data_IF_997234316122
#
_entry.id   IF_997234316122
#
_cell.length_a   1.000
_cell.length_b   1.000
_cell.length_c   1.000
_cell.angle_alpha   90.00
_cell.angle_beta   90.00
_cell.angle_gamma   90.00
#
_symmetry.space_group_name_H-M   'P 1'
#
loop_
_entity.id
_entity.type
_entity.pdbx_description
1 polymer ?
#
# COMPACT_ATOMS: atom_id res chain seq x y z
N UNK A 1 -5.65 15.71 17.43
CA UNK A 1 -4.10 15.50 17.06
C UNK A 1 -3.33 15.02 15.62
N UNK A 2 -3.46 15.61 15.28
CA UNK A 2 -2.37 15.47 13.76
C UNK A 2 -1.24 15.42 14.37
N UNK A 3 -0.59 14.50 14.03
CA UNK A 3 1.40 14.16 14.18
C UNK A 3 1.75 15.21 12.69
N UNK A 4 2.19 15.98 13.18
CA UNK A 4 2.99 16.92 12.05
C UNK A 4 3.55 16.67 11.78
N UNK A 5 4.16 16.81 10.06
CA UNK A 5 5.28 16.86 9.30
C UNK A 5 6.36 17.61 9.74
N UNK A 6 7.32 16.79 10.23
CA UNK A 6 8.14 18.01 10.99
C UNK A 6 8.93 18.49 9.74
N UNK A 7 8.66 19.28 9.12
CA UNK A 7 9.32 19.83 7.83
C UNK A 7 9.85 21.24 8.74
N UNK A 8 11.34 21.44 8.50
CA UNK A 8 11.43 23.07 9.00
C UNK A 8 11.96 23.43 7.42
N UNK A 9 10.90 24.71 7.62
CA UNK A 9 11.18 25.69 6.13
C UNK A 9 11.46 26.56 7.05
N UNK A 10 12.79 27.12 6.86
CA UNK A 10 13.40 28.69 7.07
C UNK A 10 13.56 29.42 5.69
N UNK A 11 12.74 30.29 5.26
CA UNK A 11 12.95 31.41 4.10
C UNK A 11 14.40 31.59 3.80
N UNK A 12 15.43 31.73 4.48
CA UNK A 12 16.59 31.89 4.52
C UNK A 12 17.30 30.72 4.36
N UNK A 13 17.46 29.22 4.29
CA UNK A 13 17.73 28.41 5.14
C UNK A 13 17.92 27.57 4.22
N UNK A 14 16.79 26.87 3.45
CA UNK A 14 16.09 26.11 2.72
C UNK A 14 15.10 25.13 3.52
N UNK A 15 14.84 24.15 2.40
CA UNK A 15 14.45 22.95 3.51
C UNK A 15 15.08 22.28 3.91
N UNK A 16 14.69 21.92 5.27
CA UNK A 16 15.58 20.62 6.54
C UNK A 16 14.39 19.60 6.50
N UNK A 17 14.66 18.20 5.87
CA UNK A 17 13.69 16.94 6.48
C UNK A 17 14.91 16.14 7.17
N UNK A 18 14.54 15.90 7.86
CA UNK A 18 15.25 14.74 8.83
C UNK A 18 14.24 13.69 8.52
N UNK A 19 14.85 12.40 8.55
CA UNK A 19 14.14 11.39 8.41
C UNK A 19 15.10 10.42 9.41
N UNK A 20 14.27 9.58 10.57
CA UNK A 20 15.06 8.91 11.35
C UNK A 20 14.96 7.23 11.51
N UNK A 21 16.43 6.28 11.67
CA UNK A 21 16.12 4.91 11.58
C UNK A 21 16.97 4.91 13.07
N UNK A 22 15.73 4.03 13.59
CA UNK A 22 16.42 3.82 15.11
C UNK A 22 16.87 2.06 15.14
N UNK A 23 17.54 2.21 15.76
CA UNK A 23 18.29 0.43 16.45
C UNK A 23 18.01 0.23 17.65
N UNK A 24 16.59 -0.73 17.66
CA UNK A 24 16.53 -1.15 19.01
C UNK A 24 17.46 -1.73 19.68
N UNK A 25 17.90 -2.46 18.90
CA UNK A 25 19.09 -3.33 19.54
C UNK A 25 20.34 -2.68 20.03
N UNK A 26 20.93 -2.10 19.52
CA UNK A 26 21.81 -1.37 19.12
C UNK A 26 21.59 -0.09 20.18
N UNK A 27 20.57 0.51 20.41
CA UNK A 27 20.21 1.95 20.97
C UNK A 27 21.21 2.69 20.03
N UNK A 28 20.85 2.83 19.12
CA UNK A 28 21.66 4.21 18.37
C UNK A 28 20.70 4.72 17.08
N UNK A 29 20.33 5.81 16.64
CA UNK A 29 19.82 6.47 15.87
C UNK A 29 20.68 6.86 14.61
N UNK A 30 20.12 7.03 13.65
CA UNK A 30 20.47 7.33 12.33
C UNK A 30 19.68 8.47 11.57
N UNK A 31 20.42 10.05 11.34
CA UNK A 31 19.06 10.84 10.74
C UNK A 31 19.58 11.18 9.32
N UNK A 32 19.39 10.84 8.60
CA UNK A 32 19.64 11.87 7.11
C UNK A 32 18.52 12.91 6.76
N UNK A 33 19.35 13.72 7.07
CA UNK A 33 18.65 15.46 6.68
C UNK A 33 18.65 16.00 5.23
N UNK A 34 17.81 15.72 4.61
CA UNK A 34 17.61 16.30 3.38
C UNK A 34 16.89 17.35 3.28
N UNK A 35 17.64 17.67 1.90
CA UNK A 35 17.54 19.15 1.65
C UNK A 35 16.44 19.35 0.35
N UNK A 36 15.61 18.12 -0.03
CA UNK A 36 14.62 18.39 -0.71
C UNK A 36 13.27 17.88 -0.12
N UNK A 37 12.39 17.07 -1.24
CA UNK A 37 11.37 16.46 -0.91
C UNK A 37 11.38 15.70 -0.14
N UNK A 38 9.97 14.93 1.05
CA UNK A 38 10.05 13.72 1.57
C UNK A 38 9.30 12.74 0.73
N UNK A 39 10.10 12.35 0.07
CA UNK A 39 9.79 11.09 -1.36
C UNK A 39 10.02 9.71 -0.97
N UNK A 40 9.41 8.63 -1.11
CA UNK A 40 9.80 7.50 -1.02
C UNK A 40 11.41 7.12 -1.30
N UNK A 41 11.66 7.87 -2.21
CA UNK A 41 13.28 7.50 -2.77
C UNK A 41 14.16 8.02 -1.83
N UNK A 42 13.60 9.74 -0.98
CA UNK A 42 14.55 9.73 0.12
C UNK A 42 14.62 8.82 1.42
N UNK A 43 13.34 8.23 1.44
CA UNK A 43 13.41 7.62 2.85
C UNK A 43 14.25 6.19 2.30
N UNK A 44 14.04 5.45 1.34
CA UNK A 44 15.39 4.10 1.19
C UNK A 44 16.65 4.88 0.97
N UNK A 45 16.87 5.63 0.71
CA UNK A 45 18.40 6.44 0.59
C UNK A 45 18.59 6.92 1.90
N UNK A 46 18.00 6.97 2.93
CA UNK A 46 18.01 7.20 4.45
C UNK A 46 18.43 5.94 5.13
N UNK A 47 17.94 4.50 4.54
CA UNK A 47 18.47 3.36 5.07
C UNK A 47 19.17 3.12 4.52
N UNK A 48 19.55 3.01 3.07
CA UNK A 48 20.95 2.48 2.02
C UNK A 48 22.00 3.80 3.08
N UNK A 49 22.09 4.55 3.14
CA UNK A 49 23.51 5.75 3.93
C UNK A 49 23.70 5.12 5.45
N UNK A 50 22.43 4.64 6.30
CA UNK A 50 22.25 4.24 7.64
C UNK A 50 23.12 2.63 7.30
N UNK A 51 22.92 2.23 5.71
CA UNK A 51 23.26 0.51 6.14
C UNK A 51 25.02 0.88 5.82
N UNK A 52 25.37 1.37 4.70
CA UNK A 52 26.73 1.63 4.24
C UNK A 52 27.34 2.47 5.64
N UNK A 53 26.71 3.38 6.08
CA UNK A 53 27.42 4.19 7.01
C UNK A 53 27.43 3.95 8.61
N UNK A 54 26.50 2.27 8.64
CA UNK A 54 26.96 1.98 9.83
C UNK A 54 25.99 0.77 10.30
N UNK A 55 25.53 0.22 9.56
CA UNK A 55 24.38 -1.18 9.82
C UNK A 55 25.55 -2.22 9.72
N UNK A 56 26.60 -2.08 8.10
CA UNK A 56 26.54 -3.38 7.74
C UNK A 56 27.92 -3.48 8.22
N UNK A 57 28.54 -2.55 9.57
CA UNK A 57 30.05 -2.90 10.41
C UNK A 57 28.91 -3.79 11.54
N UNK A 58 28.12 -3.09 12.06
CA UNK A 58 27.67 -3.72 12.90
C UNK A 58 27.20 -5.16 12.77
N UNK A 59 26.69 -5.22 11.69
CA UNK A 59 26.06 -6.87 11.08
C UNK A 59 26.67 -7.07 9.84
N UNK A 60 27.82 -7.54 10.17
CA UNK A 60 28.45 -8.02 8.69
C UNK A 60 27.54 -9.30 8.00
N UNK A 61 27.04 -10.33 8.96
CA UNK A 61 26.77 -11.75 8.48
C UNK A 61 25.31 -11.45 8.26
N UNK A 62 24.82 -10.31 8.17
CA UNK A 62 23.23 -10.13 8.12
C UNK A 62 22.73 -10.49 6.78
N UNK A 63 21.60 -11.23 6.23
CA UNK A 63 21.44 -11.24 5.52
C UNK A 63 19.74 -10.62 5.13
N UNK A 64 19.19 -10.50 6.50
CA UNK A 64 18.21 -10.22 6.63
C UNK A 64 17.54 -8.68 7.38
N UNK A 65 16.73 -7.63 6.61
CA UNK A 65 16.69 -6.34 7.73
C UNK A 65 14.64 -6.14 7.56
N UNK A 66 14.87 -6.26 9.35
CA UNK A 66 13.28 -5.63 9.36
C UNK A 66 13.02 -4.64 9.56
N UNK A 67 12.38 -3.73 8.84
CA UNK A 67 11.58 -2.72 8.91
C UNK A 67 10.26 -2.71 9.59
N UNK A 68 10.19 -1.89 10.66
CA UNK A 68 8.96 -1.59 11.13
C UNK A 68 8.51 -0.27 10.64
N UNK A 69 7.84 0.13 10.31
CA UNK A 69 7.21 1.58 9.88
C UNK A 69 6.48 2.25 10.11
N UNK A 70 5.70 3.42 9.94
CA UNK A 70 4.39 3.98 10.33
C UNK A 70 3.42 3.72 9.58
N UNK A 71 3.57 3.57 8.37
CA UNK A 71 2.64 3.62 6.91
C UNK A 71 2.48 4.92 6.39
N UNK A 72 2.68 5.99 6.84
CA UNK A 72 2.81 7.30 6.44
C UNK A 72 3.59 8.19 5.12
N UNK A 73 3.06 8.67 4.65
CA UNK A 73 4.14 9.52 3.53
C UNK A 73 4.99 8.70 2.68
N UNK A 74 5.88 8.85 3.06
CA UNK A 74 7.03 8.15 1.68
C UNK A 74 6.84 6.89 2.24
N UNK A 75 7.06 6.38 3.42
CA UNK A 75 6.92 4.63 3.71
C UNK A 75 5.89 4.08 3.21
N UNK A 76 4.78 4.61 3.05
CA UNK A 76 3.62 4.04 3.28
C UNK A 76 3.57 3.00 2.09
N UNK A 77 2.63 1.92 3.11
CA UNK A 77 2.53 0.21 2.26
C UNK A 77 1.84 0.15 1.14
N UNK A 78 0.98 1.69 1.04
CA UNK A 78 0.28 1.66 -0.30
C UNK A 78 1.39 2.55 -1.26
N UNK A 79 2.46 2.68 -0.90
CA UNK A 79 3.44 3.59 -1.48
C UNK A 79 4.13 2.70 -3.14
N UNK A 80 3.78 2.88 -4.25
CA UNK A 80 4.42 2.03 -5.01
C UNK A 80 6.34 2.15 -4.95
N UNK A 81 6.85 3.13 -5.32
CA UNK A 81 7.97 3.86 -4.94
C UNK A 81 8.77 3.62 -3.95
N UNK A 82 8.15 3.43 -2.85
CA UNK A 82 8.16 2.69 -1.56
C UNK A 82 8.86 1.22 -1.90
N UNK A 83 8.14 0.32 -2.33
CA UNK A 83 8.63 -1.09 -2.88
C UNK A 83 9.23 -0.75 -4.16
N UNK A 84 9.56 -0.07 -4.87
CA UNK A 84 10.45 -0.01 -5.80
C UNK A 84 11.95 0.42 -5.80
N UNK A 85 11.71 1.49 -4.34
CA UNK A 85 13.40 1.60 -4.12
C UNK A 85 13.78 0.78 -3.22
N UNK A 86 12.93 0.11 -2.50
CA UNK A 86 13.24 -1.03 -1.56
C UNK A 86 14.01 -2.29 -2.37
N UNK A 87 13.31 -2.52 -3.27
CA UNK A 87 13.71 -3.58 -4.35
C UNK A 87 15.17 -3.48 -4.75
N UNK A 88 15.25 -2.11 -4.99
CA UNK A 88 16.84 -1.42 -6.05
C UNK A 88 17.74 -1.64 -4.91
N UNK A 89 17.26 -1.71 -3.49
CA UNK A 89 18.21 -1.60 -2.12
C UNK A 89 18.51 -2.94 -2.30
N UNK A 90 17.63 -4.10 -1.76
CA UNK A 90 17.40 -5.44 -1.90
C UNK A 90 18.73 -5.62 -2.89
N UNK A 91 18.70 -5.35 -3.97
CA UNK A 91 19.29 -6.09 -5.18
C UNK A 91 20.70 -5.69 -5.19
N UNK A 92 20.86 -3.94 -4.37
CA UNK A 92 22.25 -3.88 -4.22
C UNK A 92 23.06 -4.59 -3.06
N UNK A 93 22.54 -4.52 -1.63
CA UNK A 93 22.74 -4.86 -0.38
C UNK A 93 22.82 -6.36 -0.50
N UNK A 94 22.56 -7.08 -1.58
CA UNK A 94 21.73 -8.60 -0.68
C UNK A 94 21.32 -9.00 0.24
N UNK A 95 20.51 -7.99 0.90
CA UNK A 95 19.54 -8.24 2.32
C UNK A 95 18.56 -8.64 1.17
N UNK A 96 17.51 -9.14 2.55
CA UNK A 96 15.96 -9.60 2.16
C UNK A 96 15.53 -8.60 3.13
N UNK A 97 14.54 -7.47 2.40
CA UNK A 97 14.27 -6.45 3.73
C UNK A 97 12.63 -6.89 3.59
N UNK A 98 12.48 -6.96 5.03
CA UNK A 98 11.15 -7.32 5.64
C UNK A 98 10.73 -5.86 5.99
N UNK A 99 9.56 -5.45 5.49
CA UNK A 99 8.61 -4.51 6.00
C UNK A 99 7.17 -4.83 6.71
N UNK A 100 7.43 -4.83 7.76
CA UNK A 100 6.08 -4.54 8.84
C UNK A 100 5.48 -3.47 9.24
N UNK A 101 4.34 -2.82 8.72
CA UNK A 101 4.01 -1.53 9.09
C UNK A 101 2.66 -1.87 10.48
N UNK A 102 3.14 -0.55 11.06
CA UNK A 102 2.56 -1.13 12.41
C UNK A 102 1.01 -0.23 12.01
N UNK A 103 -0.02 -0.33 12.53
CA UNK A 103 -1.61 -0.13 12.18
C UNK A 103 -1.47 1.17 12.28
N UNK A 104 -2.92 1.81 11.74
CA UNK A 104 -3.31 3.35 11.88
C UNK A 104 -3.45 3.34 12.95
N UNK A 105 -2.77 4.62 13.64
CA UNK A 105 -3.71 5.89 14.95
C UNK A 105 -2.13 4.66 16.02
N UNK A 106 -1.50 4.37 15.67
CA UNK A 106 -0.85 3.38 16.63
C UNK A 106 0.79 4.42 17.02
N UNK A 107 1.00 5.35 16.79
CA UNK A 107 2.15 6.29 16.87
C UNK A 107 2.67 6.23 18.38
N UNK A 108 1.40 5.74 19.18
CA UNK A 108 2.18 5.67 20.89
C UNK A 108 2.90 4.50 20.94
N UNK A 109 3.04 3.42 20.07
CA UNK A 109 3.55 2.59 20.16
C UNK A 109 4.73 2.37 18.99
N UNK A 110 5.00 3.82 18.11
CA UNK A 110 6.47 3.54 16.89
C UNK A 110 7.69 4.36 18.67
N UNK A 111 8.31 3.00 18.72
CA UNK A 111 10.02 3.13 19.62
C UNK A 111 10.71 4.53 18.93
N UNK A 112 10.39 4.62 17.48
CA UNK A 112 11.31 5.94 17.05
C UNK A 112 10.84 7.60 17.60
N UNK A 113 9.91 7.51 17.63
CA UNK A 113 8.94 8.84 18.45
C UNK A 113 9.50 9.02 20.16
N UNK A 114 9.65 7.92 20.48
CA UNK A 114 10.05 8.00 22.00
C UNK A 114 10.87 7.75 22.30
N UNK A 115 12.12 7.21 21.60
CA UNK A 115 13.48 6.78 21.73
C UNK A 115 14.54 7.47 21.04
N UNK A 116 14.19 8.51 19.87
CA UNK A 116 15.14 8.94 19.32
C UNK A 116 14.38 10.52 18.61
N UNK A 117 13.23 10.76 18.19
CA UNK A 117 13.21 11.84 18.20
C UNK A 117 12.86 12.81 19.44
N UNK A 118 12.08 12.13 20.26
CA UNK A 118 11.71 12.75 21.70
C UNK A 118 12.97 13.37 22.10
N UNK A 119 14.16 12.96 22.43
CA UNK A 119 15.05 13.32 22.30
C UNK A 119 16.23 14.16 21.81
N UNK A 120 16.07 13.95 20.56
CA UNK A 120 16.27 15.30 19.38
C UNK A 120 15.74 16.49 19.60
N UNK A 121 14.55 16.72 20.10
CA UNK A 121 13.52 18.02 19.74
C UNK A 121 13.65 18.10 21.86
N UNK A 122 14.12 17.16 22.75
CA UNK A 122 14.49 17.69 23.65
C UNK A 122 15.75 18.74 23.85
N UNK A 123 16.78 17.89 22.95
CA UNK A 123 18.35 18.34 23.22
C UNK A 123 18.27 20.06 22.23
N UNK A 124 17.40 20.22 21.51
CA UNK A 124 17.31 21.43 20.75
C UNK A 124 16.54 22.78 21.38
N UNK A 125 15.82 22.17 22.53
CA UNK A 125 15.30 23.12 23.16
C UNK A 125 16.07 25.01 23.17
N UNK A 126 16.06 25.56 22.93
CA UNK A 126 16.22 26.99 22.64
C UNK A 126 17.42 27.55 21.80
N UNK A 127 18.06 26.57 20.90
CA UNK A 127 19.12 26.90 19.94
C UNK A 127 18.29 27.62 18.97
N UNK A 128 18.56 28.25 18.38
CA UNK A 128 18.21 28.58 17.08
C UNK A 128 18.97 28.16 15.89
N UNK A 129 18.33 27.26 15.00
CA UNK A 129 18.60 26.21 13.82
C UNK A 129 18.97 27.60 12.56
N UNK A 130 19.88 27.92 13.36
CA UNK A 130 20.56 28.96 12.00
C UNK A 130 21.37 28.42 10.17
N UNK A 131 21.38 27.07 10.07
CA UNK A 131 22.12 26.75 9.45
C UNK A 131 21.75 25.25 9.02
N UNK A 132 22.10 24.68 8.47
CA UNK A 132 22.03 22.80 8.08
C UNK A 132 22.61 21.89 9.02
N UNK A 133 23.85 22.63 9.17
CA UNK A 133 25.24 22.26 9.46
C UNK A 133 24.50 22.20 11.12
N UNK A 134 24.33 23.08 11.76
CA UNK A 134 23.89 24.04 12.64
C UNK A 134 22.29 22.36 13.39
N UNK A 135 21.57 22.37 12.42
CA UNK A 135 20.78 21.22 12.56
C UNK A 135 21.26 19.91 12.57
N UNK A 136 22.03 19.31 11.43
CA UNK A 136 22.89 18.38 11.64
C UNK A 136 23.88 17.82 13.04
N UNK A 137 24.61 18.45 13.27
CA UNK A 137 25.30 18.87 14.56
C UNK A 137 24.42 19.24 15.75
N UNK A 138 23.32 19.38 16.15
CA UNK A 138 22.38 19.68 16.87
C UNK A 138 21.61 18.15 17.34
N UNK A 139 21.72 17.52 15.74
CA UNK A 139 21.02 15.79 16.09
C UNK A 139 22.03 15.22 16.91
N UNK A 140 23.31 14.98 15.86
CA UNK A 140 24.78 14.32 16.31
C UNK A 140 25.12 14.26 17.60
N UNK A 141 24.44 15.67 18.31
CA UNK A 141 24.90 15.73 19.55
C UNK A 141 23.87 14.82 20.85
N UNK A 142 22.61 14.29 20.41
CA UNK A 142 21.81 14.11 20.90
C UNK A 142 22.31 12.66 21.71
N UNK A 143 22.67 12.82 22.99
CA UNK A 143 23.00 11.43 23.78
C UNK A 143 22.01 11.12 25.15
N UNK A 144 22.30 10.01 25.44
CA UNK A 144 21.21 9.88 26.63
C UNK A 144 22.00 8.79 27.71
N UNK A 145 21.48 8.81 29.36
CA UNK A 145 22.13 8.01 29.96
C UNK A 145 21.80 6.80 29.91
N UNK A 146 21.30 6.55 29.13
CA UNK A 146 20.80 4.33 28.76
C UNK A 146 21.75 4.37 28.00
N UNK A 147 22.53 5.16 26.76
CA UNK A 147 23.38 5.01 25.96
C UNK A 147 22.82 5.31 24.70
N UNK A 148 21.85 5.71 24.07
CA UNK A 148 21.84 6.80 23.11
C UNK A 148 22.53 7.24 22.51
N UNK A 149 22.76 7.05 21.04
CA UNK A 149 23.78 7.63 20.60
C UNK A 149 23.27 8.02 19.00
N UNK A 150 23.52 9.24 18.47
CA UNK A 150 22.64 9.93 17.49
C UNK A 150 23.66 10.01 16.45
N UNK A 151 23.50 9.36 15.24
CA UNK A 151 24.65 9.97 13.82
C UNK A 151 23.23 10.74 13.08
N UNK A 152 24.03 11.99 12.67
CA UNK A 152 23.39 12.47 11.11
C UNK A 152 24.09 13.42 10.23
N UNK A 153 23.96 13.15 9.31
CA UNK A 153 24.07 13.53 7.97
C UNK A 153 23.57 14.00 7.00
N UNK A 154 23.80 15.27 6.53
CA UNK A 154 22.96 16.27 5.10
C UNK A 154 22.92 14.96 3.75
N UNK A 155 21.97 15.61 3.69
CA UNK A 155 21.40 14.73 2.19
C UNK A 155 21.12 15.87 1.14
N UNK A 156 21.92 16.09 0.28
CA UNK A 156 21.80 17.17 -0.45
C UNK A 156 21.73 16.72 -2.03
N UNK A 157 20.99 15.69 -1.81
CA UNK A 157 20.39 15.14 -3.34
C UNK A 157 19.34 15.57 -3.49
N UNK A 158 18.71 15.15 -4.86
CA UNK A 158 17.59 15.48 -5.33
C UNK A 158 16.42 14.24 -5.67
N UNK A 159 15.01 14.78 -5.13
CA UNK A 159 14.45 13.72 -5.23
C UNK A 159 13.05 14.27 -5.63
N UNK A 160 12.82 14.42 -6.80
CA UNK A 160 11.74 14.73 -7.51
C UNK A 160 10.36 14.27 -7.03
N UNK A 161 9.14 14.24 -6.83
CA UNK A 161 7.83 14.57 -6.68
C UNK A 161 6.85 14.01 -7.63
N UNK A 162 6.10 13.22 -7.71
CA UNK A 162 5.42 12.89 -8.82
C UNK A 162 5.89 11.47 -10.16
N UNK A 163 6.72 10.94 -9.10
CA UNK A 163 7.18 9.65 -10.39
C UNK A 163 6.26 8.57 -10.16
N UNK A 164 5.68 8.28 -11.90
CA UNK A 164 4.87 7.33 -12.34
C UNK A 164 5.54 5.73 -12.66
N UNK A 165 5.06 5.13 -11.61
CA UNK A 165 5.46 4.13 -11.69
C UNK A 165 4.50 2.90 -12.22
N UNK A 166 4.93 1.81 -13.35
CA UNK A 166 4.25 1.76 -14.76
C UNK A 166 3.80 -0.10 -13.38
N UNK A 167 2.54 -0.66 -14.22
CA UNK A 167 2.26 -2.02 -13.82
C UNK A 167 3.06 -2.72 -13.83
N UNK A 168 3.24 -2.65 -14.82
CA UNK A 168 5.01 -3.69 -15.13
C UNK A 168 6.37 -3.58 -14.11
N UNK A 169 6.70 -2.44 -14.21
CA UNK A 169 7.66 -2.60 -12.67
C UNK A 169 6.92 -3.35 -11.89
N UNK A 170 6.24 -2.94 -10.72
CA UNK A 170 5.51 -3.12 -9.95
C UNK A 170 5.16 -5.01 -9.70
N UNK A 171 4.73 -4.93 -10.97
CA UNK A 171 4.65 -7.12 -10.95
C UNK A 171 5.94 -7.74 -11.17
N UNK A 172 7.09 -6.93 -11.56
CA UNK A 172 8.51 -7.58 -11.86
C UNK A 172 8.91 -7.53 -10.04
N UNK A 173 8.71 -6.85 -9.37
CA UNK A 173 9.25 -6.87 -8.02
C UNK A 173 9.30 -8.21 -7.48
N UNK A 174 10.50 -8.51 -6.93
CA UNK A 174 10.45 -9.97 -6.07
C UNK A 174 9.90 -9.93 -4.66
N UNK A 175 8.57 -9.45 -4.89
CA UNK A 175 7.84 -8.99 -3.56
C UNK A 175 7.11 -10.48 -2.84
N UNK A 176 7.87 -10.90 -2.20
CA UNK A 176 6.42 -11.93 -1.32
C UNK A 176 5.53 -11.46 -0.01
N UNK A 177 4.27 -11.54 -0.50
CA UNK A 177 3.26 -10.94 1.15
C UNK A 177 2.83 -11.97 2.19
N UNK A 178 3.04 -11.31 3.28
CA UNK A 178 2.79 -12.18 4.27
C UNK A 178 1.36 -12.76 4.37
N UNK A 179 1.59 -13.75 5.49
CA UNK A 179 -0.07 -14.29 5.32
C UNK A 179 -0.75 -13.64 6.29
N UNK A 180 -0.45 -12.98 6.84
CA UNK A 180 -0.92 -12.44 8.03
C UNK A 180 -1.02 -10.81 7.53
N UNK A 181 -1.87 -9.84 7.16
CA UNK A 181 -1.44 -8.73 6.75
C UNK A 181 -0.60 -8.39 5.50
N UNK A 182 -0.85 -9.34 4.45
CA UNK A 182 -0.10 -9.35 3.22
C UNK A 182 -0.32 -8.34 2.58
N UNK A 183 -1.51 -7.39 2.23
CA UNK A 183 -1.49 -6.39 2.31
C UNK A 183 -0.72 -4.66 2.50
N UNK A 184 -0.42 -5.14 4.02
CA UNK A 184 0.50 -3.91 4.37
C UNK A 184 1.95 -4.51 4.28
N UNK A 185 2.46 -5.79 4.81
CA UNK A 185 3.41 -6.57 5.31
C UNK A 185 4.14 -7.42 4.12
N UNK A 186 5.50 -7.35 3.84
CA UNK A 186 5.89 -7.89 2.42
C UNK A 186 7.34 -7.93 3.06
N UNK A 187 7.92 -9.23 2.27
CA UNK A 187 9.26 -9.08 1.88
C UNK A 187 9.73 -8.74 0.72
N UNK A 188 11.04 -8.24 0.33
CA UNK A 188 11.37 -7.88 -0.97
C UNK A 188 12.98 -8.64 -0.74
N UNK A 189 13.29 -9.71 -1.79
CA UNK A 189 14.18 -9.83 -2.08
C UNK A 189 15.03 -9.56 -2.85
N UNK A 190 16.66 -9.84 -2.52
CA UNK A 190 17.64 -9.54 -3.27
C UNK A 190 18.08 -10.01 -4.88
N UNK A 191 17.68 -11.11 -5.52
CA UNK A 191 17.25 -11.87 -6.31
C UNK A 191 15.60 -11.43 -6.96
N UNK A 192 15.24 -10.91 -8.34
CA UNK A 192 13.91 -11.70 -8.49
C UNK A 192 13.96 -13.14 -8.83
N UNK A 193 12.60 -13.74 -7.57
CA UNK A 193 13.09 -14.97 -8.02
C UNK A 193 12.93 -15.54 -9.02
N UNK A 194 13.50 -16.74 -9.04
CA UNK A 194 13.82 -17.34 -10.56
C UNK A 194 12.72 -17.47 -10.89
N UNK A 195 11.47 -16.59 -11.74
CA UNK A 195 10.31 -17.10 -12.88
C UNK A 195 11.29 -18.26 -13.38
N UNK A 196 10.42 -19.80 -12.32
CA UNK A 196 10.78 -20.76 -13.63
C UNK A 196 10.17 -20.51 -14.92
N UNK A 197 11.16 -20.31 -15.37
CA UNK A 197 11.62 -20.02 -17.27
C UNK A 197 10.99 -21.60 -17.20
N UNK A 198 10.67 -22.50 -16.75
CA UNK A 198 10.22 -23.71 -17.30
C UNK A 198 9.67 -22.87 -19.17
N UNK A 199 10.44 -23.53 -20.43
CA UNK A 199 9.35 -23.26 -21.13
C UNK A 199 8.45 -23.61 -21.51
N UNK A 200 7.47 -22.79 -21.82
CA UNK A 200 5.95 -22.96 -21.71
C UNK A 200 5.56 -23.59 -22.75
N UNK A 201 5.34 -25.60 -22.74
CA UNK A 201 4.65 -26.18 -23.56
C UNK A 201 3.36 -25.86 -23.65
N UNK A 202 3.00 -26.04 -25.20
CA UNK A 202 1.38 -25.27 -25.04
C UNK A 202 0.28 -25.50 -24.11
N UNK A 203 0.10 -24.25 -23.71
CA UNK A 203 -1.05 -24.54 -22.83
C UNK A 203 -2.18 -25.09 -23.62
N UNK A 204 -2.83 -26.00 -22.23
CA UNK A 204 -3.54 -27.06 -22.33
C UNK A 204 -4.90 -25.85 -21.94
N UNK A 205 -5.84 -25.48 -22.85
CA UNK A 205 -6.73 -24.08 -23.08
C UNK A 205 -7.31 -24.53 -21.20
N UNK A 206 -6.89 -23.43 -20.73
CA UNK A 206 -8.06 -22.93 -19.59
C UNK A 206 -9.45 -22.78 -20.02
N UNK A 207 -10.29 -23.64 -19.50
CA UNK A 207 -12.10 -23.45 -19.65
C UNK A 207 -11.95 -21.68 -20.03
N UNK A 208 -12.66 -21.39 -20.65
CA UNK A 208 -13.24 -20.06 -20.81
C UNK A 208 -14.39 -19.96 -19.90
N UNK A 209 -13.37 -18.87 -19.02
CA UNK A 209 -14.67 -18.45 -18.26
C UNK A 209 -15.91 -17.93 -18.77
N UNK A 210 -16.87 -18.52 -18.62
CA UNK A 210 -18.43 -17.45 -18.64
C UNK A 210 -18.75 -16.62 -17.79
N UNK A 211 -18.41 -15.09 -18.26
CA UNK A 211 -19.12 -13.82 -17.55
C UNK A 211 -20.53 -14.70 -17.59
N UNK A 212 -21.05 -14.61 -17.61
CA UNK A 212 -22.17 -15.17 -18.19
C UNK A 212 -23.08 -15.70 -16.57
N UNK A 213 -21.93 -16.61 -16.08
CA UNK A 213 -22.02 -17.18 -14.91
C UNK A 213 -22.62 -15.57 -13.56
N UNK A 214 -21.88 -14.78 -13.53
CA UNK A 214 -22.06 -13.74 -12.92
C UNK A 214 -23.79 -13.22 -12.73
N UNK A 215 -24.00 -13.42 -13.95
CA UNK A 215 -25.56 -13.17 -14.00
C UNK A 215 -26.77 -14.52 -13.76
N UNK A 216 -25.84 -15.48 -13.34
CA UNK A 216 -26.93 -16.66 -12.47
C UNK A 216 -28.02 -16.51 -12.16
N UNK A 217 -29.16 -16.89 -12.54
CA UNK A 217 -30.37 -16.96 -11.79
C UNK A 217 -29.93 -17.48 -10.41
N UNK A 218 -29.47 -18.47 -10.05
CA UNK A 218 -29.14 -19.08 -8.66
C UNK A 218 -28.41 -17.82 -8.09
N UNK A 219 -27.33 -17.25 -8.48
CA UNK A 219 -26.38 -16.87 -7.84
C UNK A 219 -27.27 -14.95 -7.43
N UNK A 220 -27.53 -14.43 -8.24
CA UNK A 220 -29.24 -12.70 -8.62
C UNK A 220 -30.19 -13.32 -7.51
N UNK A 221 -30.54 -14.15 -7.74
CA UNK A 221 -32.26 -14.93 -7.31
C UNK A 221 -33.38 -14.49 -8.30
N UNK A 222 -33.02 -14.03 -9.28
CA UNK A 222 -33.82 -13.78 -10.57
C UNK A 222 -33.40 -14.16 -11.98
N UNK A 223 -34.25 -13.97 -12.65
CA UNK A 223 -33.95 -14.22 -14.32
C UNK A 223 -33.48 -13.30 -14.99
N UNK A 224 -32.15 -13.33 -16.01
CA UNK A 224 -31.74 -12.70 -16.42
C UNK A 224 -32.33 -11.15 -16.87
N UNK A 225 -33.98 -11.77 -17.29
CA UNK A 225 -34.97 -10.32 -18.04
C UNK A 225 -34.96 -9.37 -16.69
N UNK A 226 -35.51 -10.12 -15.33
CA UNK A 226 -35.86 -9.37 -14.17
C UNK A 226 -34.37 -8.36 -13.77
N UNK A 227 -33.31 -8.82 -14.29
CA UNK A 227 -31.88 -7.81 -13.89
C UNK A 227 -31.91 -6.96 -14.39
N UNK A 228 -32.20 -7.10 -15.92
CA UNK A 228 -32.17 -6.12 -17.05
C UNK A 228 -33.05 -5.03 -16.41
N UNK A 229 -34.36 -5.40 -16.44
CA UNK A 229 -35.72 -4.49 -16.41
C UNK A 229 -35.40 -4.01 -14.72
N UNK A 230 -34.66 -4.68 -13.65
CA UNK A 230 -34.48 -3.71 -12.86
C UNK A 230 -33.21 -2.82 -12.97
N UNK A 231 -32.41 -2.66 -14.16
CA UNK A 231 -31.16 -1.92 -14.25
C UNK A 231 -31.89 -1.12 -15.40
N UNK A 232 -33.37 -1.32 -15.95
CA UNK A 232 -33.40 -0.38 -16.86
C UNK A 232 -34.64 0.48 -15.71
N UNK A 233 -35.07 -0.07 -14.89
CA UNK A 233 -36.13 0.86 -13.70
C UNK A 233 -34.76 1.87 -12.63
N UNK A 234 -33.78 1.52 -12.43
CA UNK A 234 -32.64 2.45 -11.78
C UNK A 234 -31.95 3.81 -12.33
N UNK A 235 -32.07 2.85 -14.21
CA UNK A 235 -31.42 4.04 -14.85
C UNK A 235 -31.63 5.38 -14.61
N UNK A 236 -32.68 6.04 -14.87
CA UNK A 236 -33.67 7.76 -14.62
C UNK A 236 -32.57 7.91 -13.60
N UNK A 237 -32.38 7.48 -12.22
CA UNK A 237 -32.00 8.11 -10.89
C UNK A 237 -30.41 7.62 -10.79
N UNK A 238 -29.46 7.32 -11.89
CA UNK A 238 -28.29 7.02 -12.36
C UNK A 238 -27.52 8.03 -11.60
N UNK A 239 -26.95 8.59 -10.38
CA UNK A 239 -26.21 9.77 -9.95
C UNK A 239 -25.18 10.02 -11.16
N UNK A 240 -25.13 11.12 -12.33
CA UNK A 240 -24.24 11.73 -13.04
C UNK A 240 -23.66 12.64 -13.01
N UNK A 241 -22.23 12.14 -11.99
CA UNK A 241 -21.17 12.52 -11.64
C UNK A 241 -20.09 13.20 -12.94
N UNK A 242 -20.25 14.65 -12.80
CA UNK A 242 -19.25 15.25 -13.78
C UNK A 242 -17.92 15.08 -13.53
N UNK A 243 -17.45 13.74 -14.68
CA UNK A 243 -16.01 13.45 -14.06
C UNK A 243 -15.60 12.23 -15.12
N UNK A 244 -14.24 11.80 -15.22
CA UNK A 244 -13.85 10.12 -15.46
C UNK A 244 -15.02 9.11 -15.76
N UNK A 245 -14.97 8.90 -17.06
CA UNK A 245 -16.07 7.71 -16.41
C UNK A 245 -15.95 6.70 -15.68
N UNK A 246 -17.02 6.15 -14.65
CA UNK A 246 -16.43 4.68 -13.76
C UNK A 246 -16.27 3.69 -15.32
N UNK A 247 -15.45 3.19 -14.30
CA UNK A 247 -14.77 1.79 -14.97
C UNK A 247 -15.99 0.80 -15.52
N UNK A 248 -16.52 0.31 -14.38
CA UNK A 248 -17.94 -0.03 -14.78
C UNK A 248 -19.38 0.16 -15.35
N UNK A 249 -19.84 -0.20 -16.19
CA UNK A 249 -20.75 0.06 -16.72
C UNK A 249 -21.97 -0.08 -15.37
N UNK A 250 -23.38 0.98 -15.73
CA UNK A 250 -24.40 0.82 -14.57
C UNK A 250 -25.00 -0.27 -14.78
N UNK A 251 -25.34 -1.77 -15.61
CA UNK A 251 -25.84 -2.55 -15.49
C UNK A 251 -24.73 -3.49 -14.69
N UNK A 252 -23.31 -3.66 -14.79
CA UNK A 252 -22.68 -4.16 -13.53
C UNK A 252 -22.13 -3.80 -12.37
N UNK A 253 -22.39 -2.24 -12.32
CA UNK A 253 -22.63 -1.68 -10.43
C UNK A 253 -24.24 -2.27 -10.38
N UNK A 254 -24.71 -2.09 -10.99
CA UNK A 254 -26.21 -2.89 -10.42
C UNK A 254 -25.76 -4.37 -9.95
N UNK A 255 -25.41 -5.15 -10.86
CA UNK A 255 -25.21 -6.84 -10.59
C UNK A 255 -24.11 -6.85 -9.10
N UNK A 256 -23.18 -6.04 -9.64
CA UNK A 256 -22.06 -6.20 -8.38
C UNK A 256 -23.08 -6.13 -6.88
N UNK A 257 -24.51 -5.20 -6.97
CA UNK A 257 -24.89 -4.51 -5.77
C UNK A 257 -26.10 -5.85 -5.59
N UNK A 258 -26.65 -6.68 -6.43
CA UNK A 258 -27.37 -8.03 -6.20
C UNK A 258 -26.40 -9.02 -5.27
N UNK A 259 -25.36 -9.11 -6.63
CA UNK A 259 -24.51 -10.67 -5.80
C UNK A 259 -24.11 -9.96 -4.39
N UNK A 260 -23.76 -8.95 -3.92
CA UNK A 260 -23.20 -8.23 -2.85
C UNK A 260 -24.35 -8.40 -1.75
N UNK A 261 -25.49 -8.66 -2.15
CA UNK A 261 -27.01 -8.12 -1.26
C UNK A 261 -27.57 -9.83 -1.22
N UNK A 262 -27.47 -10.49 -2.16
CA UNK A 262 -27.86 -12.00 -2.41
C UNK A 262 -26.88 -13.04 -1.55
N UNK A 263 -25.52 -13.08 -2.47
CA UNK A 263 -24.77 -14.18 -1.54
C UNK A 263 -24.19 -14.17 -1.39
N UNK A 264 -23.68 -12.53 -0.10
CA UNK A 264 -23.03 -12.01 0.87
C UNK A 264 -21.24 -11.76 0.39
N UNK A 265 -21.07 -11.44 -1.11
CA UNK A 265 -19.97 -11.60 -1.38
C UNK A 265 -19.59 -10.23 -0.82
N UNK A 266 -18.40 -10.16 -0.14
CA UNK A 266 -17.57 -9.02 0.23
C UNK A 266 -17.04 -7.96 -1.04
N UNK A 267 -16.82 -6.94 -0.84
CA UNK A 267 -16.45 -5.95 -1.27
C UNK A 267 -15.41 -6.12 -2.68
N UNK A 268 -14.24 -7.01 -2.04
CA UNK A 268 -13.13 -7.20 -2.20
C UNK A 268 -13.18 -8.43 -3.83
N UNK A 269 -13.91 -9.27 -3.15
CA UNK A 269 -13.99 -10.68 -4.41
C UNK A 269 -14.83 -10.17 -5.50
N UNK A 270 -15.66 -8.91 -5.01
CA UNK A 270 -16.28 -8.68 -6.33
C UNK A 270 -15.67 -7.65 -6.89
N UNK A 271 -14.43 -7.08 -6.35
CA UNK A 271 -13.57 -5.93 -6.66
C UNK A 271 -12.97 -6.63 -8.23
N UNK A 272 -12.68 -7.85 -7.82
CA UNK A 272 -11.70 -9.01 -8.26
C UNK A 272 -12.35 -8.99 -9.59
N UNK A 273 -13.72 -9.88 -9.39
CA UNK A 273 -14.45 -10.29 -10.51
C UNK A 273 -14.92 -9.01 -11.66
N UNK A 274 -14.84 -8.34 -11.05
CA UNK A 274 -15.64 -7.01 -12.09
C UNK A 274 -14.53 -6.00 -12.71
N UNK A 275 -13.19 -6.07 -12.12
CA UNK A 275 -12.46 -5.29 -12.85
C UNK A 275 -12.23 -4.30 -12.45
N UNK A 276 -12.13 -3.99 -10.98
CA UNK A 276 -12.49 -2.88 -10.23
C UNK A 276 -11.58 -2.48 -9.24
N UNK A 277 -11.14 -1.47 -8.37
CA UNK A 277 -10.93 -1.56 -6.93
C UNK A 277 -11.82 -1.83 -5.82
N UNK A 278 -10.63 -2.06 -4.68
CA UNK A 278 -11.83 -2.64 -3.28
C UNK A 278 -12.79 -1.51 -3.27
N UNK A 279 -11.64 0.05 -3.38
CA UNK A 279 -12.40 1.48 -3.02
C UNK A 279 -13.70 1.38 -3.92
N UNK A 280 -13.58 1.62 -5.46
CA UNK A 280 -14.54 1.71 -6.08
C UNK A 280 -16.07 0.98 -5.97
N UNK A 281 -15.62 -0.35 -5.63
CA UNK A 281 -16.45 -1.43 -5.63
C UNK A 281 -17.08 -0.90 -4.22
N UNK A 282 -16.81 -0.31 -3.34
CA UNK A 282 -17.26 0.01 -1.82
C UNK A 282 -18.17 1.00 -2.51
N UNK A 283 -17.68 1.85 -2.76
CA UNK A 283 -18.76 3.11 -3.16
C UNK A 283 -19.86 2.76 -4.22
N UNK A 284 -20.02 2.14 -5.07
CA UNK A 284 -20.40 1.55 -5.87
C UNK A 284 -21.88 0.79 -5.34
N UNK A 285 -21.65 -0.16 -3.89
CA UNK A 285 -22.65 -1.00 -3.34
C UNK A 285 -22.48 -0.10 -2.71
N UNK A 286 -22.31 0.74 -1.59
CA UNK A 286 -23.02 2.07 -0.79
C UNK A 286 -24.17 2.87 -1.50
N UNK A 287 -23.87 3.41 -2.73
CA UNK A 287 -24.30 3.62 -3.87
C UNK A 287 -25.63 3.33 -4.37
N UNK A 288 -25.50 1.87 -4.72
CA UNK A 288 -26.33 1.50 -5.72
C UNK A 288 -27.36 0.62 -4.40
N UNK A 289 -26.82 0.62 -3.46
CA UNK A 289 -27.77 0.64 -2.30
C UNK A 289 -28.49 1.29 -1.61
N UNK A 290 -28.20 2.54 -1.69
CA UNK A 290 -29.30 3.81 -1.40
C UNK A 290 -30.47 3.79 -2.76
N UNK A 291 -29.88 3.28 -3.63
CA UNK A 291 -30.70 3.98 -4.62
C UNK A 291 -32.21 2.61 -4.85
N UNK A 292 -31.35 1.36 -4.50
CA UNK A 292 -32.24 0.45 -4.08
C UNK A 292 -33.49 0.76 -3.18
N UNK A 293 -32.83 1.45 -1.93
CA UNK A 293 -33.71 2.05 -1.38
C UNK A 293 -34.55 2.97 -1.73
N UNK A 294 -34.70 3.83 -2.56
CA UNK A 294 -35.07 4.91 -2.93
C UNK A 294 -36.52 4.41 -3.47
N UNK A 295 -36.17 3.43 -4.30
CA UNK A 295 -37.07 2.82 -5.62
C UNK A 295 -38.00 1.63 -4.52
N UNK A 296 -37.98 1.64 -2.97
CA UNK A 296 -38.40 0.09 -2.02
C UNK A 296 -38.14 -1.06 -2.70
N UNK A 297 -37.12 -1.40 -3.15
CA UNK A 297 -36.60 -2.60 -4.10
C UNK A 297 -35.73 -3.34 -3.10
N UNK A 298 -36.38 -4.61 -2.77
CA UNK A 298 -35.42 -5.33 -1.40
C UNK A 298 -34.82 -6.35 -2.20
N UNK A 299 -33.26 -7.05 -2.15
CA UNK A 299 -32.81 -7.78 -2.80
C UNK A 299 -32.93 -9.18 -1.39
N UNK A 300 -33.11 -10.43 -1.32
CA UNK A 300 -33.36 -11.22 -0.08
C UNK A 300 -32.35 -11.91 -0.16
N UNK A 301 -31.54 -11.83 0.95
CA UNK A 301 -30.52 -13.14 0.70
C UNK A 301 -30.74 -14.26 0.68
N UNK A 302 -30.08 -14.94 0.19
CA UNK A 302 -30.11 -16.46 -0.09
C UNK A 302 -30.10 -17.11 0.96
N UNK A 303 -31.00 -18.03 1.34
CA UNK A 303 -31.03 -19.10 2.47
C UNK A 303 -30.38 -20.36 2.61
N UNK A 304 -29.77 -20.39 1.68
CA UNK A 304 -28.96 -21.25 1.25
C UNK A 304 -27.68 -21.33 -0.07
N UNK A 305 -26.38 -20.93 0.30
CA UNK A 305 -25.21 -21.08 -0.64
C UNK A 305 -25.96 -21.63 -1.69
N UNK A 306 -25.55 -20.99 -2.91
CA UNK A 306 -25.75 -21.58 -4.32
C UNK A 306 -24.53 -22.15 -4.45
N UNK A 307 -24.34 -23.68 -5.47
CA UNK A 307 -23.44 -24.19 -5.38
C UNK A 307 -22.30 -23.03 -6.83
N UNK A 308 -23.07 -22.53 -7.19
CA UNK A 308 -22.24 -21.15 -8.31
C UNK A 308 -21.33 -20.77 -7.34
N UNK A 309 -21.52 -20.55 -6.27
CA UNK A 309 -21.15 -19.21 -5.17
C UNK A 309 -19.72 -20.28 -5.46
N UNK A 310 -19.65 -21.37 -4.90
CA UNK A 310 -18.22 -21.97 -5.35
C UNK A 310 -17.10 -21.97 -6.68
N UNK A 311 -18.09 -22.01 -7.30
CA UNK A 311 -17.54 -21.60 -8.92
C UNK A 311 -16.95 -19.92 -8.80
N UNK A 312 -17.86 -18.92 -8.05
CA UNK A 312 -17.20 -17.98 -8.19
C UNK A 312 -15.91 -17.62 -7.13
N UNK A 313 -15.56 -18.36 -6.04
CA UNK A 313 -14.78 -18.42 -4.85
C UNK A 313 -13.50 -18.74 -6.00
N UNK A 314 -13.64 -19.91 -6.60
CA UNK A 314 -12.27 -20.59 -7.13
C UNK A 314 -11.78 -19.69 -7.97
N UNK A 315 -12.40 -18.60 -9.20
CA UNK A 315 -12.85 -17.78 -9.62
C UNK A 315 -11.68 -16.69 -8.95
N UNK A 316 -12.33 -16.41 -8.09
CA UNK A 316 -11.54 -15.03 -7.01
C UNK A 316 -9.76 -15.45 -6.96
N UNK A 317 -9.94 -16.97 -6.22
CA UNK A 317 -8.72 -17.43 -6.09
C UNK A 317 -7.97 -17.62 -6.99
N UNK A 318 -8.26 -18.03 -7.79
CA UNK A 318 -7.43 -18.33 -9.51
C UNK A 318 -6.78 -16.53 -10.17
N UNK A 319 -7.77 -15.80 -9.92
CA UNK A 319 -7.55 -14.69 -10.41
C UNK A 319 -6.57 -13.75 -9.21
N UNK A 320 -7.22 -13.98 -8.07
CA UNK A 320 -5.59 -13.57 -7.01
C UNK A 320 -4.05 -14.27 -7.17
N UNK A 321 -4.42 -15.23 -7.45
CA UNK A 321 -2.92 -15.69 -7.88
C UNK A 321 -2.28 -15.90 -8.59
N UNK A 322 -3.10 -15.47 -9.89
CA UNK A 322 -2.33 -15.32 -11.55
C UNK A 322 -1.47 -13.68 -11.02
N UNK A 323 -0.42 -13.77 -11.13
CA UNK A 323 -0.23 -12.50 -11.01
C UNK A 323 -0.45 -10.97 -11.98
N UNK A 324 -0.75 -11.62 -13.52
CA UNK A 324 -1.33 -11.15 -14.51
C UNK A 324 -2.25 -10.24 -14.65
N UNK A 325 -3.63 -10.43 -13.41
CA UNK A 325 -5.04 -10.21 -13.66
C UNK A 325 -5.37 -9.28 -12.51
N UNK A 326 -4.29 -8.33 -11.89
CA UNK A 326 -4.10 -7.00 -11.27
C UNK A 326 -4.98 -5.72 -11.72
N UNK A 327 -6.07 -5.87 -12.15
CA UNK A 327 -6.92 -4.33 -11.76
C UNK A 327 -6.53 -3.44 -11.65
N UNK A 328 -5.72 -2.62 -12.42
CA UNK A 328 -5.65 -1.16 -12.56
C UNK A 328 -6.67 -0.93 -11.47
N UNK A 329 -5.87 -0.44 -10.43
CA UNK A 329 -6.70 0.44 -9.54
C UNK A 329 -6.17 1.54 -10.13
N UNK A 330 -6.91 2.74 -10.28
CA UNK A 330 -7.22 3.78 -10.47
C UNK A 330 -6.73 4.54 -9.10
N UNK A 331 -5.72 5.90 -9.55
CA UNK A 331 -5.63 6.18 -8.51
C UNK A 331 -6.69 7.25 -7.31
#
# INVERSE_FOLDING_TARGET
MQAGVHDFADPQLGKAVPYGIYDVEANTGWVNVGTDHDTAAFAVESIRRWWHGQGQAAYPQATQLLITADAGGSNGYRTRAWKLHLARLTAETGLTITVSHLPPETSKWNKIEHRLFSHITMNWRGRPLTSHEVIVNSIAATTTRTGLRVTASLDTNSYPTGAQIQDAEMAALPLTRHAFHGDWNYALHPRPSPATLTPQDPQTPATPWDESLLSDPALTGMPRRQLDDLTRTLAPDKDTQHGRPPRLTFPEQVLATVLHLRVALAAEPLAVLFSSSRTAMHRTLLKNRRLLKTHGIAIPPATTPPAALATLHARVLALTSNPSNKIKTTR
#
